data_IF_492560192138
#
_entry.id   IF_492560192138
#
_cell.length_a   1.000
_cell.length_b   1.000
_cell.length_c   1.000
_cell.angle_alpha   90.00
_cell.angle_beta   90.00
_cell.angle_gamma   90.00
#
_symmetry.space_group_name_H-M   'P 1'
#
loop_
_entity.id
_entity.type
_entity.pdbx_description
1 polymer ?
#
# COMPACT_ATOMS: atom_id res chain seq x y z
N UNK A 1 -9.64 -13.51 -9.19
CA UNK A 1 -9.10 -13.24 -7.78
C UNK A 1 -7.41 -13.22 -8.51
N UNK A 2 -6.76 -12.11 -8.05
CA UNK A 2 -5.45 -12.02 -8.64
C UNK A 2 -4.25 -12.00 -7.72
N UNK A 3 -3.08 -12.18 -7.95
CA UNK A 3 -1.95 -12.14 -7.49
C UNK A 3 -1.36 -10.64 -6.87
N UNK A 4 -2.42 -9.61 -6.82
CA UNK A 4 -1.98 -8.15 -6.46
C UNK A 4 -3.03 -7.24 -5.31
N UNK A 5 -2.10 -7.26 -4.67
CA UNK A 5 -2.70 -6.72 -3.25
C UNK A 5 -2.70 -4.78 -3.33
N UNK A 6 -3.92 -4.09 -4.08
CA UNK A 6 -3.70 -3.03 -3.34
C UNK A 6 -4.16 -2.49 -2.40
N UNK A 7 -3.38 -1.26 -1.44
CA UNK A 7 -4.03 -0.96 -0.24
C UNK A 7 -3.29 0.34 -0.21
N UNK A 8 -3.42 1.17 1.00
CA UNK A 8 -2.56 2.00 1.27
C UNK A 8 -3.13 2.61 3.11
N UNK A 9 -2.03 2.96 3.67
CA UNK A 9 -2.03 3.14 4.94
C UNK A 9 -3.27 4.61 5.67
N UNK A 10 -4.36 5.02 6.44
CA UNK A 10 -4.79 6.12 6.69
C UNK A 10 -5.34 5.98 8.11
N UNK A 11 -5.42 6.74 8.69
CA UNK A 11 -5.89 6.97 9.71
C UNK A 11 -7.45 7.67 9.83
N UNK A 12 -8.56 7.52 10.55
CA UNK A 12 -10.04 7.42 10.19
C UNK A 12 -10.22 8.92 10.47
N UNK A 13 -10.88 9.63 9.74
CA UNK A 13 -11.33 10.97 9.41
C UNK A 13 -9.72 11.81 8.54
N UNK A 14 -8.40 11.06 8.29
CA UNK A 14 -7.25 11.94 7.96
C UNK A 14 -7.75 12.50 6.81
N UNK A 15 -7.34 13.40 6.05
CA UNK A 15 -7.41 13.59 4.60
C UNK A 15 -6.37 12.85 3.50
N UNK A 16 -6.72 13.06 2.44
CA UNK A 16 -6.30 12.13 1.29
C UNK A 16 -4.98 12.41 1.18
N UNK A 17 -4.96 14.08 1.21
CA UNK A 17 -3.47 14.59 0.89
C UNK A 17 -2.03 13.43 1.77
N UNK A 18 -2.58 13.42 3.17
CA UNK A 18 -1.34 13.01 4.15
C UNK A 18 -1.77 11.51 4.04
N UNK A 19 -2.92 10.72 3.68
CA UNK A 19 -2.75 8.95 2.72
C UNK A 19 -1.64 9.20 1.60
N UNK A 20 -1.72 9.99 1.28
CA UNK A 20 -0.94 9.92 -0.05
C UNK A 20 0.70 10.23 0.08
N UNK A 21 1.01 11.46 0.99
CA UNK A 21 1.91 11.47 1.97
C UNK A 21 2.87 10.13 2.31
N UNK A 22 1.62 9.62 3.07
CA UNK A 22 2.31 8.31 3.77
C UNK A 22 2.26 7.26 3.00
N UNK A 23 1.50 6.79 1.92
CA UNK A 23 1.68 6.05 1.10
C UNK A 23 3.19 6.32 0.01
N UNK A 24 3.74 7.71 -0.19
CA UNK A 24 4.77 7.66 -0.87
C UNK A 24 5.91 7.72 -0.08
N UNK A 25 5.91 7.65 1.44
CA UNK A 25 7.01 7.53 2.45
C UNK A 25 7.56 6.30 2.15
N UNK A 26 6.22 5.40 2.56
CA UNK A 26 6.20 3.71 2.40
C UNK A 26 6.90 3.34 1.32
N UNK A 27 6.37 3.93 0.11
CA UNK A 27 6.82 3.47 -1.28
C UNK A 27 8.28 3.87 -1.05
N UNK A 28 8.68 4.96 -0.81
CA UNK A 28 10.40 5.29 -1.02
C UNK A 28 10.77 4.14 0.00
N UNK A 29 10.75 3.92 1.31
CA UNK A 29 11.60 2.76 1.82
C UNK A 29 11.64 1.91 1.37
N UNK A 30 10.45 1.21 0.72
CA UNK A 30 10.48 -0.11 -0.45
C UNK A 30 11.32 0.12 -1.49
N UNK A 31 11.52 1.20 -2.39
CA UNK A 31 12.15 1.51 -3.80
C UNK A 31 12.94 0.95 -3.79
N UNK A 32 13.40 0.66 -4.62
CA UNK A 32 14.89 -0.28 -5.48
C UNK A 32 15.90 0.97 -5.11
N UNK A 33 15.82 1.65 -5.08
CA UNK A 33 17.05 2.96 -5.05
C UNK A 33 17.64 2.52 -3.59
N UNK A 34 17.39 2.03 -2.30
CA UNK A 34 17.81 1.11 -1.18
C UNK A 34 19.06 0.16 -1.97
N UNK A 35 19.93 0.25 -1.48
CA UNK A 35 21.13 -1.34 -1.81
C UNK A 35 20.15 -2.50 -0.74
N UNK A 36 19.95 -3.36 -1.74
CA UNK A 36 19.31 -5.02 -1.06
C UNK A 36 17.82 -4.53 -0.12
N UNK A 37 17.17 -4.37 -0.94
CA UNK A 37 15.64 -4.42 -0.49
C UNK A 37 15.09 -5.80 -0.02
N UNK A 38 14.70 -5.85 1.16
CA UNK A 38 14.12 -7.43 1.62
C UNK A 38 12.85 -7.12 0.58
N UNK A 39 12.42 -6.32 0.62
CA UNK A 39 10.81 -5.95 -0.06
C UNK A 39 10.88 -5.33 -1.35
N UNK A 40 9.94 -4.84 -1.94
CA UNK A 40 9.77 -4.65 -3.10
C UNK A 40 8.40 -4.18 -3.87
N UNK A 41 7.87 -3.07 -3.47
CA UNK A 41 6.42 -2.30 -3.59
C UNK A 41 6.79 -1.51 -4.57
N UNK A 42 5.15 -1.35 -5.74
CA UNK A 42 4.97 -0.72 -6.48
C UNK A 42 4.26 0.36 -6.15
N UNK A 43 3.63 1.53 -7.01
CA UNK A 43 2.71 2.60 -6.41
C UNK A 43 1.88 2.63 -8.12
N UNK A 44 0.38 3.47 -7.60
CA UNK A 44 -0.17 3.63 -8.42
C UNK A 44 -1.11 5.01 -7.75
N UNK A 45 -1.62 5.89 -9.41
CA UNK A 45 -2.18 6.82 -8.97
C UNK A 45 -3.50 6.72 -9.60
N UNK A 46 -4.65 6.74 -8.48
CA UNK A 46 -6.18 6.62 -8.86
C UNK A 46 -6.74 7.91 -8.89
N UNK A 47 -7.13 9.05 -9.89
CA UNK A 47 -7.45 9.66 -10.05
C UNK A 47 -8.95 9.77 -9.99
N UNK A 48 -9.92 10.59 -9.45
CA UNK A 48 -11.32 10.72 -8.91
C UNK A 48 -12.50 10.65 -10.02
N UNK A 49 -11.42 11.53 -11.00
CA UNK A 49 -12.46 11.82 -12.57
C UNK A 49 -12.80 10.84 -13.51
N UNK A 50 -11.71 9.65 -13.09
CA UNK A 50 -11.80 8.07 -13.68
C UNK A 50 -12.69 7.38 -12.62
N UNK A 51 -12.23 7.37 -11.41
CA UNK A 51 -12.40 6.16 -10.68
C UNK A 51 -13.61 6.20 -9.84
N UNK A 52 -13.98 7.25 -9.64
CA UNK A 52 -15.14 7.91 -8.84
C UNK A 52 -15.85 7.24 -7.86
N UNK A 53 -16.75 6.17 -8.16
CA UNK A 53 -17.64 5.03 -7.85
C UNK A 53 -16.55 4.33 -7.27
N UNK A 54 -15.09 3.72 -7.72
CA UNK A 54 -15.15 2.67 -6.68
C UNK A 54 -13.95 3.55 -5.40
N UNK A 55 -13.42 4.60 -6.04
CA UNK A 55 -12.57 5.32 -4.90
C UNK A 55 -13.25 5.87 -3.76
N UNK A 56 -14.82 6.24 -3.98
CA UNK A 56 -15.56 6.83 -3.23
C UNK A 56 -15.83 5.14 -2.18
N UNK A 57 -16.20 4.57 -2.60
CA UNK A 57 -16.34 3.31 -1.88
C UNK A 57 -15.44 3.31 -1.08
N UNK A 58 -14.20 3.02 -2.17
CA UNK A 58 -13.02 2.30 -0.88
C UNK A 58 -12.38 3.43 -0.10
N UNK A 59 -12.59 4.61 -0.08
CA UNK A 59 -12.26 5.59 0.91
C UNK A 59 -13.42 5.64 2.33
N UNK A 60 -14.55 5.25 1.81
CA UNK A 60 -15.74 5.07 3.19
C UNK A 60 -15.22 4.57 4.39
N UNK A 61 -14.13 3.50 4.30
CA UNK A 61 -14.20 3.00 5.53
C UNK A 61 -13.17 3.69 6.68
N UNK A 62 -12.99 4.69 6.48
CA UNK A 62 -12.20 5.60 7.01
C UNK A 62 -12.65 7.11 6.68
N UNK A 63 -13.59 7.02 6.15
CA UNK A 63 -14.27 8.41 6.08
C UNK A 63 -13.52 9.65 5.92
N UNK A 64 -12.73 10.40 5.00
CA UNK A 64 -11.54 10.88 5.00
C UNK A 64 -12.18 12.47 4.38
N UNK A 65 -10.80 13.53 4.86
CA UNK A 65 -11.43 14.55 3.86
C UNK A 65 -10.61 14.59 2.56
N UNK A 66 -11.37 14.98 1.79
CA UNK A 66 -11.30 14.73 0.13
C UNK A 66 -11.02 16.26 -0.21
N UNK A 67 -9.16 16.31 -0.21
CA UNK A 67 -8.50 17.58 -0.51
C UNK A 67 -7.60 17.41 -1.78
N UNK A 68 -7.73 16.54 -2.51
CA UNK A 68 -7.07 15.88 -3.46
C UNK A 68 -7.67 15.12 -4.62
N UNK A 69 -7.49 15.35 -5.61
CA UNK A 69 -8.05 14.75 -7.18
C UNK A 69 -8.06 13.17 -7.21
N UNK A 70 -6.83 12.61 -6.07
CA UNK A 70 -6.16 11.71 -6.52
C UNK A 70 -5.94 10.65 -4.99
N UNK A 71 -6.23 9.11 -5.05
CA UNK A 71 -5.74 8.40 -4.15
C UNK A 71 -4.46 7.53 -4.78
N UNK A 72 -3.21 7.49 -4.21
CA UNK A 72 -1.61 7.22 -4.17
C UNK A 72 -1.83 5.66 -3.50
N UNK A 73 -1.99 4.26 -3.89
CA UNK A 73 -1.96 3.17 -3.39
C UNK A 73 -0.98 2.23 -3.72
N UNK A 74 -0.60 1.67 -2.75
CA UNK A 74 0.78 0.71 -2.72
C UNK A 74 0.16 -0.94 -3.64
N UNK A 75 1.50 -0.85 -4.00
CA UNK A 75 0.97 -2.43 -4.60
C UNK A 75 1.84 -2.87 -4.46
N UNK A 76 1.76 -4.74 -4.39
CA UNK A 76 2.45 -5.68 -4.07
C UNK A 76 1.67 -7.06 -5.12
N UNK A 77 3.01 -7.70 -5.63
CA UNK A 77 2.53 -8.47 -6.50
C UNK A 77 3.10 -9.85 -5.95
N UNK A 78 2.34 -10.66 -5.22
CA UNK A 78 2.73 -11.85 -4.42
C UNK A 78 2.47 -12.77 -6.06
N UNK A 79 3.67 -12.41 -6.08
CA UNK A 79 3.98 -13.59 -7.22
C UNK A 79 5.13 -14.97 -6.61
N UNK A 80 5.77 -14.43 -5.46
CA UNK A 80 6.82 -15.35 -4.88
C UNK A 80 6.30 -16.59 -4.43
N UNK A 81 6.09 -17.50 -5.27
CA UNK A 81 5.92 -19.28 -4.50
C UNK A 81 6.55 -19.53 -3.50
N UNK A 82 7.36 -18.61 -2.69
CA UNK A 82 9.03 -19.22 -1.67
C UNK A 82 7.81 -18.30 0.02
N UNK A 83 6.82 -17.26 -0.51
CA UNK A 83 6.08 -16.99 0.24
C UNK A 83 5.48 -17.53 1.07
N UNK A 84 4.85 -18.46 0.99
CA UNK A 84 4.40 -19.62 2.24
C UNK A 84 4.92 -21.16 2.21
N UNK A 85 5.96 -21.33 1.39
CA UNK A 85 7.11 -22.35 1.49
C UNK A 85 7.16 -23.14 2.90
N UNK A 86 6.15 -23.98 3.37
CA UNK A 86 6.41 -24.69 4.47
C UNK A 86 8.10 -24.86 5.31
N UNK A 87 8.78 -25.08 4.44
CA UNK A 87 10.35 -25.58 4.38
C UNK A 87 11.07 -24.09 5.21
N UNK A 88 10.72 -23.03 4.76
CA UNK A 88 11.60 -21.99 5.08
C UNK A 88 10.82 -21.07 6.36
N UNK A 89 10.81 -21.59 7.68
CA UNK A 89 10.46 -21.22 9.02
C UNK A 89 9.97 -19.69 9.07
N UNK A 90 9.95 -19.04 8.02
CA UNK A 90 9.61 -17.49 8.23
C UNK A 90 8.85 -16.92 7.10
N UNK A 91 7.80 -16.47 8.11
CA UNK A 91 6.50 -15.96 7.32
C UNK A 91 6.82 -14.57 6.96
N UNK A 92 7.36 -14.27 5.66
CA UNK A 92 7.46 -13.15 5.11
C UNK A 92 6.56 -12.00 4.80
N UNK A 93 5.13 -12.16 5.15
CA UNK A 93 4.03 -11.99 5.36
C UNK A 93 3.67 -10.93 6.53
N UNK A 94 4.16 -11.76 7.30
CA UNK A 94 3.90 -11.23 9.04
C UNK A 94 4.99 -10.22 8.91
N UNK A 95 6.54 -10.51 8.56
CA UNK A 95 7.64 -9.29 8.66
C UNK A 95 7.09 -8.75 7.63
N UNK A 96 6.83 -8.54 6.59
CA UNK A 96 6.29 -7.15 5.50
C UNK A 96 5.50 -6.23 6.13
N UNK A 97 4.46 -6.75 7.07
CA UNK A 97 3.14 -6.13 8.29
C UNK A 97 3.84 -5.68 9.17
N UNK A 98 4.65 -6.15 10.05
CA UNK A 98 5.23 -5.48 10.83
C UNK A 98 6.11 -3.92 10.59
N UNK A 99 6.97 -4.24 9.60
CA UNK A 99 7.68 -3.48 8.72
C UNK A 99 6.63 -2.33 8.75
N UNK A 100 5.87 -2.83 7.43
CA UNK A 100 4.85 -1.36 7.43
C UNK A 100 4.24 -1.04 8.40
N UNK A 101 3.68 -1.40 9.40
CA UNK A 101 3.09 -1.05 11.09
C UNK A 101 3.93 -0.40 12.23
N UNK A 102 5.26 -0.69 11.70
CA UNK A 102 6.13 0.27 12.16
C UNK A 102 6.91 1.27 12.26
N UNK A 103 6.70 1.52 10.62
CA UNK A 103 7.13 2.96 10.19
C UNK A 103 5.66 4.09 9.89
N UNK A 104 4.72 3.50 10.50
CA UNK A 104 3.19 4.03 9.82
C UNK A 104 2.56 5.05 11.27
#
# INVERSE_FOLDING_TARGET
ESNICCFCVAKPGEALSQTNQRSLQIYSDFSPSQENPEFYISKTHLRFDKYQKYLSSYVRDWNPIIDTDELIVLRSVLMNVFLQTRETEINFIDSFVDEICSRS
#
